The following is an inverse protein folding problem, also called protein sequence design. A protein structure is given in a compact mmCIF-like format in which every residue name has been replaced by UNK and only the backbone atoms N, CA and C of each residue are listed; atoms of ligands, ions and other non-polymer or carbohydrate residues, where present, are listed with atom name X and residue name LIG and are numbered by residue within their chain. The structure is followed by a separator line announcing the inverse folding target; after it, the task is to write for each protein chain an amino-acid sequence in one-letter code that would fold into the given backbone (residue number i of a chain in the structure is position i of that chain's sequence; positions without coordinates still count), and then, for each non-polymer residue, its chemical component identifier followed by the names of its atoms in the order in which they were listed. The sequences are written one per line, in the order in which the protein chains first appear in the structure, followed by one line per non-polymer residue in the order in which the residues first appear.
data_IF_265300070501
#
_entry.id   IF_265300070501
#
_cell.length_a   1.000
_cell.length_b   1.000
_cell.length_c   1.000
_cell.angle_alpha   90.00
_cell.angle_beta   90.00
_cell.angle_gamma   90.00
#
_symmetry.space_group_name_H-M   'P 1'
#
loop_
_entity.id
_entity.type
_entity.pdbx_description
1 polymer ?
#
# COMPACT_ATOMS: atom_id res chain seq x y z
N UNK A 1 17.72 8.39 -26.07
CA UNK A 1 16.44 8.65 -26.02
C UNK A 1 16.58 9.03 -24.49
N UNK A 2 16.30 10.45 -24.02
CA UNK A 2 16.55 10.87 -22.98
C UNK A 2 15.29 11.11 -22.04
N UNK A 3 15.72 10.52 -20.71
CA UNK A 3 14.26 10.63 -20.07
C UNK A 3 14.16 11.78 -18.86
N UNK A 4 14.15 12.98 -19.71
CA UNK A 4 13.45 14.12 -18.59
C UNK A 4 12.61 13.74 -17.90
N UNK A 5 13.03 14.10 -16.55
CA UNK A 5 12.18 13.63 -14.93
C UNK A 5 11.51 14.88 -15.11
N UNK A 6 10.48 15.04 -15.25
CA UNK A 6 9.35 15.67 -15.20
C UNK A 6 9.29 15.95 -13.24
N UNK A 7 9.81 17.19 -13.20
CA UNK A 7 9.98 17.71 -11.81
C UNK A 7 8.49 17.58 -11.34
N UNK A 8 8.08 17.58 -10.68
CA UNK A 8 6.79 17.38 -9.54
C UNK A 8 6.68 18.80 -9.55
N UNK A 9 5.55 19.61 -9.62
CA UNK A 9 4.82 20.91 -9.63
C UNK A 9 4.22 20.97 -8.33
N UNK A 10 4.77 21.84 -7.49
CA UNK A 10 4.46 22.14 -5.75
C UNK A 10 3.66 23.73 -6.04
N UNK A 11 2.64 23.28 -6.04
CA UNK A 11 1.85 23.92 -5.35
C UNK A 11 0.80 24.50 -6.64
N UNK A 12 -0.10 23.42 -7.24
CA UNK A 12 -1.20 23.01 -8.44
C UNK A 12 -2.02 22.76 -7.84
N UNK A 13 -3.13 24.10 -7.46
CA UNK A 13 -4.63 23.66 -6.85
C UNK A 13 -5.15 23.09 -7.98
N UNK A 14 -6.21 21.69 -7.37
CA UNK A 14 -7.54 20.77 -7.74
C UNK A 14 -7.98 21.49 -9.21
N UNK A 15 -8.55 22.93 -9.00
CA UNK A 15 -9.12 23.60 -10.35
C UNK A 15 -7.98 24.19 -11.41
N UNK A 16 -7.16 23.52 -11.50
CA UNK A 16 -6.14 23.94 -12.56
C UNK A 16 -6.58 22.80 -13.80
N UNK A 17 -6.95 23.24 -14.87
CA UNK A 17 -7.00 22.09 -15.84
C UNK A 17 -6.09 21.51 -16.08
N UNK A 18 -4.75 21.78 -16.16
CA UNK A 18 -3.72 21.22 -16.83
C UNK A 18 -3.31 20.14 -15.97
N UNK A 19 -3.53 20.48 -14.33
CA UNK A 19 -3.23 19.42 -13.35
C UNK A 19 -4.29 18.39 -13.74
N UNK A 20 -5.52 18.57 -14.07
CA UNK A 20 -6.31 17.21 -14.33
C UNK A 20 -5.68 16.65 -15.39
N UNK A 21 -5.73 16.85 -16.66
CA UNK A 21 -5.29 16.38 -17.68
C UNK A 21 -3.65 15.55 -17.60
N UNK A 22 -2.47 16.35 -16.49
CA UNK A 22 -2.06 15.27 -16.07
C UNK A 22 -1.80 14.25 -15.49
N UNK A 23 -2.70 14.17 -14.39
CA UNK A 23 -3.60 13.45 -13.44
C UNK A 23 -3.93 12.13 -14.77
N UNK A 24 -4.80 12.66 -15.67
CA UNK A 24 -5.29 11.47 -16.46
C UNK A 24 -4.02 10.54 -17.40
N UNK A 25 -3.46 11.67 -17.83
CA UNK A 25 -2.53 10.90 -18.57
C UNK A 25 -1.03 10.29 -17.98
N UNK A 26 -0.93 10.35 -16.73
CA UNK A 26 -0.28 9.51 -15.02
C UNK A 26 -1.42 8.24 -15.26
N UNK A 27 -2.38 8.54 -14.78
CA UNK A 27 -3.51 7.48 -15.05
C UNK A 27 -3.77 6.42 -16.42
N UNK A 28 -3.78 6.65 -17.91
CA UNK A 28 -3.50 6.25 -18.62
C UNK A 28 -1.71 5.46 -19.30
N UNK A 29 -1.00 6.15 -18.62
CA UNK A 29 0.17 5.84 -19.03
C UNK A 29 0.86 4.54 -17.77
N UNK A 30 0.42 4.68 -16.68
CA UNK A 30 0.92 4.44 -15.36
C UNK A 30 -0.69 3.47 -15.16
N UNK A 31 -0.48 2.33 -14.38
CA UNK A 31 -1.58 1.36 -13.39
C UNK A 31 -2.04 2.23 -11.94
N UNK A 32 -1.86 3.33 -12.10
CA UNK A 32 -2.20 4.32 -10.95
C UNK A 32 -3.98 4.89 -10.92
N UNK A 33 -4.39 4.71 -9.96
CA UNK A 33 -5.31 5.26 -9.41
C UNK A 33 -5.65 6.69 -9.33
N UNK A 34 -6.57 7.09 -9.90
CA UNK A 34 -6.75 8.68 -9.96
C UNK A 34 -6.27 9.64 -8.81
N UNK A 35 -6.74 9.03 -7.60
CA UNK A 35 -5.98 9.40 -6.38
C UNK A 35 -4.97 9.17 -6.15
N UNK A 36 -3.76 8.57 -6.57
CA UNK A 36 -2.55 8.07 -6.76
C UNK A 36 -1.60 9.30 -8.05
N UNK A 37 -2.16 9.50 -9.05
CA UNK A 37 -1.59 10.39 -9.69
C UNK A 37 -2.11 11.55 -9.38
N UNK A 38 -3.41 12.21 -8.62
CA UNK A 38 -3.56 13.58 -8.06
C UNK A 38 -2.35 13.74 -6.71
N UNK A 39 -2.21 12.31 -5.64
CA UNK A 39 -1.28 12.96 -5.08
C UNK A 39 -0.08 12.92 -5.27
N UNK A 40 0.88 11.98 -6.39
CA UNK A 40 1.67 11.96 -7.10
C UNK A 40 2.21 13.95 -7.59
N UNK A 41 1.12 14.14 -8.55
CA UNK A 41 1.23 15.97 -9.15
C UNK A 41 1.48 16.50 -7.96
N UNK A 42 0.79 16.31 -6.82
CA UNK A 42 0.74 17.59 -5.72
C UNK A 42 1.97 17.52 -4.39
N UNK A 43 2.43 16.04 -4.48
CA UNK A 43 3.22 16.04 -2.99
C UNK A 43 4.70 15.54 -3.82
N UNK A 44 4.82 15.57 -5.46
CA UNK A 44 5.80 15.31 -6.08
C UNK A 44 6.83 13.68 -5.63
N UNK A 45 6.38 13.36 -4.73
CA UNK A 45 6.71 11.80 -4.37
C UNK A 45 5.90 10.77 -4.73
N UNK A 46 7.13 9.80 -5.28
CA UNK A 46 6.93 8.47 -6.02
C UNK A 46 6.70 7.95 -4.74
N UNK A 47 5.69 8.00 -3.50
CA UNK A 47 5.29 6.48 -2.62
C UNK A 47 4.75 5.14 -4.23
N UNK A 48 5.86 4.69 -4.31
CA UNK A 48 5.46 3.69 -5.83
C UNK A 48 4.30 3.14 -5.00
N UNK A 49 3.15 3.24 -5.42
CA UNK A 49 2.05 2.62 -4.75
C UNK A 49 2.36 1.90 -3.52
N UNK A 50 2.23 3.08 -2.49
CA UNK A 50 2.02 1.94 -0.52
C UNK A 50 1.48 0.82 -1.02
N UNK A 51 1.79 -0.13 -1.06
CA UNK A 51 1.97 -1.41 -1.10
C UNK A 51 0.70 -1.37 -0.27
N UNK A 52 -0.45 -1.71 -1.03
CA UNK A 52 -1.83 -1.53 -0.44
C UNK A 52 -1.78 -3.26 0.79
N UNK A 53 -0.84 -3.65 0.85
CA UNK A 53 -0.80 -4.73 2.05
C UNK A 53 1.08 -4.29 2.55
N UNK A 54 1.39 -3.24 3.14
CA UNK A 54 2.75 -3.16 3.66
C UNK A 54 1.74 -3.66 5.68
N UNK A 55 2.03 -4.77 5.36
CA UNK A 55 1.44 -5.53 6.90
C UNK A 55 2.15 -5.25 7.78
N UNK A 56 1.83 -4.38 8.96
CA UNK A 56 2.52 -3.41 9.77
C UNK A 56 3.12 -5.10 10.97
N UNK A 57 3.75 -4.33 11.90
CA UNK A 57 4.38 -5.35 12.81
C UNK A 57 3.49 -5.52 13.57
N UNK A 58 2.41 -4.44 13.95
CA UNK A 58 1.03 -4.60 14.97
C UNK A 58 0.21 -5.51 14.25
N UNK A 59 -0.08 -5.35 12.96
CA UNK A 59 -1.12 -6.24 12.22
C UNK A 59 -0.79 -7.22 12.40
N UNK A 60 0.73 -7.85 12.48
CA UNK A 60 1.33 -9.12 12.54
C UNK A 60 0.83 -9.58 13.84
N UNK A 61 0.83 -8.79 15.36
CA UNK A 61 1.27 -9.09 16.82
C UNK A 61 -0.89 -9.23 16.66
N UNK A 62 -1.65 -8.73 15.72
CA UNK A 62 -3.09 -8.35 16.39
C UNK A 62 -3.96 -9.93 15.51
N UNK A 63 -2.91 -10.48 14.44
CA UNK A 63 -3.22 -11.52 13.68
C UNK A 63 -2.81 -12.98 14.60
N UNK A 64 -1.86 -12.59 15.59
CA UNK A 64 -1.55 -13.47 16.54
C UNK A 64 -2.53 -13.67 17.44
N UNK A 65 -3.11 -13.04 18.05
CA UNK A 65 -3.78 -12.66 19.19
C UNK A 65 -5.24 -13.22 18.34
N UNK A 66 -5.68 -12.42 17.70
CA UNK A 66 -7.23 -13.08 16.58
C UNK A 66 -7.28 -14.74 16.71
N UNK A 67 -5.84 -14.98 16.32
CA UNK A 67 -5.94 -16.56 16.34
C UNK A 67 -6.30 -17.40 17.13
N UNK A 68 -6.43 -16.66 18.38
CA UNK A 68 -6.72 -17.79 20.02
C UNK A 68 -8.22 -17.53 19.50
N UNK A 69 -9.43 -16.92 19.30
CA UNK A 69 -10.38 -16.75 18.85
C UNK A 69 -10.69 -17.34 17.26
N UNK A 70 -10.29 -17.14 16.04
CA UNK A 70 -10.69 -16.92 15.15
C UNK A 70 -9.83 -18.14 14.21
N UNK A 71 -10.12 -18.85 13.27
CA UNK A 71 -9.71 -18.74 12.08
C UNK A 71 -9.24 -18.64 10.99
N UNK A 72 -7.44 -19.10 10.38
CA UNK A 72 -6.58 -18.07 9.54
C UNK A 72 -7.62 -17.81 8.30
N UNK A 73 -9.02 -18.53 7.80
CA UNK A 73 -9.86 -18.08 7.18
C UNK A 73 -10.08 -16.44 7.11
N UNK A 74 -10.91 -16.68 8.26
CA UNK A 74 -11.62 -15.55 9.45
C UNK A 74 -10.77 -14.59 9.17
N UNK A 75 -9.64 -14.60 9.71
CA UNK A 75 -8.55 -13.35 9.57
C UNK A 75 -8.13 -12.87 7.83
N UNK A 76 -7.76 -13.63 7.12
CA UNK A 76 -7.82 -13.65 5.77
C UNK A 76 -8.92 -12.82 5.26
N UNK A 77 -10.21 -12.93 5.57
CA UNK A 77 -11.16 -12.47 5.35
C UNK A 77 -11.53 -10.88 5.48
N UNK A 78 -10.71 -10.97 7.23
CA UNK A 78 -10.62 -8.90 7.84
C UNK A 78 -9.92 -8.09 6.77
N UNK A 79 -8.37 -9.31 6.53
CA UNK A 79 -7.38 -8.38 6.18
C UNK A 79 -7.28 -8.69 4.36
N UNK A 80 -7.87 -8.85 3.76
CA UNK A 80 -8.37 -9.18 2.45
C UNK A 80 -7.00 -10.06 1.97
N UNK A 81 -6.65 -11.18 3.02
CA UNK A 81 -5.66 -11.81 2.84
C UNK A 81 -6.05 -13.50 2.46
N UNK A 82 -5.25 -14.18 1.57
CA UNK A 82 -5.38 -15.79 1.49
C UNK A 82 -5.42 -16.82 2.96
N UNK A 83 -5.51 -17.13 3.39
CA UNK A 83 -5.92 -18.31 4.42
C UNK A 83 -4.03 -18.89 4.65
N UNK A 84 -3.36 -19.22 3.55
CA UNK A 84 -1.98 -19.62 3.31
C UNK A 84 -1.55 -18.59 4.21
N UNK A 85 -1.83 -16.99 3.34
CA UNK A 85 -0.67 -15.75 3.62
C UNK A 85 -0.57 -15.62 5.05
N UNK A 86 -2.00 -15.51 5.50
CA UNK A 86 -2.23 -15.46 7.23
C UNK A 86 -1.33 -16.29 7.75
N UNK A 87 -1.37 -17.76 7.50
CA UNK A 87 -0.41 -18.72 7.89
C UNK A 87 1.23 -18.49 7.79
N UNK A 88 1.81 -17.92 6.52
CA UNK A 88 3.13 -17.72 6.65
C UNK A 88 3.55 -16.39 7.10
N UNK A 89 2.28 -15.12 7.67
CA UNK A 89 2.95 -14.51 8.01
C UNK A 89 2.70 -14.35 9.67
N UNK A 90 1.97 -15.23 9.93
CA UNK A 90 1.87 -15.17 11.53
C UNK A 90 2.72 -16.28 11.90
N UNK A 91 3.76 -18.06 11.31
CA UNK A 91 4.76 -17.88 11.44
C UNK A 91 6.12 -17.08 11.08
N UNK A 92 5.99 -16.51 10.61
CA UNK A 92 7.02 -15.64 10.06
C UNK A 92 7.55 -14.91 11.36
N UNK A 93 6.22 -14.51 11.97
CA UNK A 93 6.60 -13.51 13.35
C UNK A 93 6.43 -13.86 14.55
N UNK A 94 6.01 -15.07 14.69
CA UNK A 94 6.38 -16.35 15.89
C UNK A 94 8.55 -17.17 15.67
N UNK A 95 8.70 -16.77 14.49
CA UNK A 95 10.17 -17.62 14.22
C UNK A 95 11.28 -16.58 14.83
N UNK A 96 10.45 -14.74 14.64
CA UNK A 96 11.14 -13.84 14.86
C UNK A 96 11.89 -12.83 16.02
N UNK A 97 10.23 -13.64 17.36
CA UNK A 97 9.92 -13.11 18.22
C UNK A 97 10.69 -14.77 19.11
N UNK A 98 11.98 -14.84 19.26
CA UNK A 98 12.07 -16.16 20.35
C UNK A 98 10.98 -16.25 21.66
N UNK A 99 10.80 -16.99 21.80
CA UNK A 99 9.73 -17.22 23.37
C UNK A 99 10.91 -16.98 24.37
N UNK A 100 10.96 -15.70 24.87
CA UNK A 100 11.31 -15.53 26.07
C UNK A 100 10.65 -15.85 27.52
N UNK A 101 10.95 -17.41 27.46
CA UNK A 101 10.49 -18.21 28.33
C UNK A 101 11.23 -17.58 29.65
#
# INVERSE_FOLDING_TARGET
MEFRTVTAMPNCEYSDIRFNYCALALCILTQYSVEGAIRYLSEGTVKLAESKNEITEEDLLNMVRMKDTMTYQQIGEIYGLTNKAVYHLIKSFQMRVPKFV
#
